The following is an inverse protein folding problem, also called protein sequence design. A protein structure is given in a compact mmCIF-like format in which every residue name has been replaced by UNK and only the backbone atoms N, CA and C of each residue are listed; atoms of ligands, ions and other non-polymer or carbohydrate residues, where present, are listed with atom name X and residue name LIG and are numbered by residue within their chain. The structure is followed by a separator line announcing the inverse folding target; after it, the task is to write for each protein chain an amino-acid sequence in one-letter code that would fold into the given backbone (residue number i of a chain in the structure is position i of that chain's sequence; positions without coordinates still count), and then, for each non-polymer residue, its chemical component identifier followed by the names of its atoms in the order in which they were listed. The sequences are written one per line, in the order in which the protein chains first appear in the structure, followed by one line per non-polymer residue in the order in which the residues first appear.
data_IF_270410072542
#
_entry.id   IF_270410072542
#
_cell.length_a   1.000
_cell.length_b   1.000
_cell.length_c   1.000
_cell.angle_alpha   90.00
_cell.angle_beta   90.00
_cell.angle_gamma   90.00
#
_symmetry.space_group_name_H-M   'P 1'
#
loop_
_entity.id
_entity.type
_entity.pdbx_description
1 polymer ?
#
# COMPACT_ATOMS: atom_id res chain seq x y z
N UNK A 1 -27.95 31.32 15.84
CA UNK A 1 -26.78 31.45 15.38
C UNK A 1 -27.01 31.10 13.89
N UNK A 2 -26.65 31.83 12.77
CA UNK A 2 -26.78 30.97 11.57
C UNK A 2 -25.33 31.35 10.96
N UNK A 3 -24.73 29.84 10.59
CA UNK A 3 -22.76 29.66 10.37
C UNK A 3 -23.54 29.29 8.71
N UNK A 4 -22.93 30.73 8.06
CA UNK A 4 -22.61 30.30 6.62
C UNK A 4 -21.98 29.36 6.20
N UNK A 5 -22.74 29.27 4.94
CA UNK A 5 -21.81 28.13 4.54
C UNK A 5 -20.54 28.20 3.49
N UNK A 6 -19.47 27.63 4.04
CA UNK A 6 -18.17 28.10 3.58
C UNK A 6 -18.06 27.09 2.23
N UNK A 7 -17.78 27.42 1.15
CA UNK A 7 -17.25 26.94 -0.23
C UNK A 7 -15.67 26.96 -0.12
N UNK A 8 -15.53 25.81 -1.03
CA UNK A 8 -14.10 25.39 -1.38
C UNK A 8 -13.42 24.39 -0.23
N UNK A 9 -13.80 24.16 0.89
CA UNK A 9 -13.54 22.87 1.98
C UNK A 9 -13.10 21.60 1.51
N UNK A 10 -12.32 20.71 0.67
CA UNK A 10 -12.18 19.37 0.65
C UNK A 10 -11.15 18.59 1.59
N UNK A 11 -11.97 17.61 1.99
CA UNK A 11 -11.23 16.74 3.00
C UNK A 11 -10.34 15.93 2.06
N UNK A 12 -9.09 16.07 2.58
CA UNK A 12 -7.59 15.56 2.08
C UNK A 12 -7.73 14.02 3.53
N UNK A 13 -7.91 12.82 2.66
CA UNK A 13 -7.69 11.66 3.47
C UNK A 13 -6.70 11.01 3.58
N UNK A 14 -5.76 11.27 4.95
CA UNK A 14 -4.57 10.33 5.23
C UNK A 14 -4.55 9.10 4.89
N UNK A 15 -2.87 8.65 4.69
CA UNK A 15 -3.04 6.89 4.64
C UNK A 15 -2.68 6.39 6.38
N UNK A 16 -3.38 5.36 6.61
CA UNK A 16 -3.25 5.32 8.21
C UNK A 16 -1.50 4.60 8.55
N UNK A 17 -0.88 4.05 7.47
CA UNK A 17 1.05 3.58 7.44
C UNK A 17 1.10 4.70 7.00
N UNK A 18 1.56 5.77 6.17
CA UNK A 18 2.56 6.13 6.41
C UNK A 18 2.44 7.83 6.61
N UNK A 19 0.88 8.07 6.71
CA UNK A 19 0.56 9.49 6.97
C UNK A 19 0.54 10.34 5.56
N UNK A 20 1.35 9.74 4.31
CA UNK A 20 0.87 10.15 3.19
C UNK A 20 -0.79 10.74 2.63
N UNK A 21 -0.89 11.37 1.82
CA UNK A 21 -2.56 11.33 1.47
C UNK A 21 -2.81 10.14 0.85
N UNK A 22 -3.78 9.70 0.78
CA UNK A 22 -4.28 8.56 0.37
C UNK A 22 -5.46 8.59 -0.53
N UNK A 23 -4.63 7.95 -1.72
CA UNK A 23 -5.90 7.85 -2.92
C UNK A 23 -6.48 6.57 -3.91
N UNK A 24 -6.10 5.66 -3.04
CA UNK A 24 -6.83 4.50 -3.71
C UNK A 24 -7.28 3.86 -2.09
N UNK A 25 -8.43 3.20 -2.07
CA UNK A 25 -8.84 2.26 -0.82
C UNK A 25 -8.67 0.65 -1.26
N UNK A 26 -8.27 0.51 0.03
CA UNK A 26 -7.94 -1.08 0.34
C UNK A 26 -8.91 -2.09 0.46
N UNK A 27 -8.94 -3.41 -0.13
CA UNK A 27 -10.39 -4.03 0.31
C UNK A 27 -10.87 -4.11 1.01
N UNK A 28 -10.35 -3.85 2.64
CA UNK A 28 -10.83 -3.40 3.89
C UNK A 28 -11.77 -2.32 3.93
N UNK A 29 -11.99 -1.46 2.69
CA UNK A 29 -12.46 -0.31 2.29
C UNK A 29 -11.69 1.26 3.20
N UNK A 30 -10.58 0.79 3.15
CA UNK A 30 -9.74 2.10 4.25
C UNK A 30 -8.86 2.85 3.38
N UNK A 31 -8.70 3.75 3.33
CA UNK A 31 -7.87 4.60 2.22
C UNK A 31 -6.26 4.45 2.66
N UNK A 32 -5.81 3.76 1.83
CA UNK A 32 -4.54 4.23 1.50
C UNK A 32 -3.44 4.68 0.62
N UNK A 33 -2.28 4.47 0.89
CA UNK A 33 -1.38 5.24 -0.68
C UNK A 33 -0.98 3.89 -1.71
N UNK A 34 -0.69 4.39 -2.89
CA UNK A 34 -0.06 3.39 -3.74
C UNK A 34 0.75 2.39 -3.03
N UNK A 35 1.71 2.45 -2.22
CA UNK A 35 2.43 1.42 -1.88
C UNK A 35 1.72 0.22 -0.63
N UNK A 36 0.86 1.01 -0.20
CA UNK A 36 0.23 0.28 1.03
C UNK A 36 -1.55 -0.56 0.57
N UNK A 37 -1.88 -0.93 -0.92
CA UNK A 37 -2.95 -1.14 -1.32
C UNK A 37 -3.50 -2.59 -0.84
N UNK A 38 -2.14 -3.17 -0.91
CA UNK A 38 -2.22 -4.70 -0.54
C UNK A 38 -1.61 -5.34 0.69
N UNK A 39 -1.60 -3.65 1.75
CA UNK A 39 -1.62 -3.99 3.24
C UNK A 39 -3.01 -4.13 3.67
N UNK A 40 -3.34 -5.18 4.35
CA UNK A 40 -3.80 -5.36 5.48
C UNK A 40 -4.32 -4.54 6.86
N UNK A 41 -5.27 -4.25 7.21
CA UNK A 41 -5.03 -3.60 8.70
C UNK A 41 -5.35 -4.40 9.68
N UNK A 42 -4.16 -4.66 10.77
CA UNK A 42 -4.21 -6.14 11.98
C UNK A 42 -5.25 -5.58 12.82
N UNK A 43 -5.89 -6.44 13.47
CA UNK A 43 -7.25 -6.86 14.82
C UNK A 43 -6.35 -5.54 15.64
N UNK A 44 -7.43 -4.79 15.73
CA UNK A 44 -6.79 -3.20 16.42
C UNK A 44 -7.86 -3.51 18.33
N UNK A 45 -6.99 -2.97 19.05
CA UNK A 45 -7.74 -2.99 20.50
C UNK A 45 -8.04 -1.88 21.14
N UNK A 46 -9.49 -1.76 21.69
CA UNK A 46 -10.26 -0.61 22.02
C UNK A 46 -9.25 -0.36 23.65
N UNK A 47 -9.32 0.62 24.00
CA UNK A 47 -9.22 1.34 25.54
C UNK A 47 -9.55 0.33 26.73
N UNK A 48 -10.85 -0.18 26.48
CA UNK A 48 -11.25 -1.34 27.57
C UNK A 48 -10.53 -2.54 27.05
N UNK A 49 -9.54 -2.89 26.48
CA UNK A 49 -8.59 -4.34 25.81
C UNK A 49 -9.19 -4.99 24.81
N UNK A 50 -10.78 -4.76 24.60
CA UNK A 50 -11.62 -5.68 23.71
C UNK A 50 -11.04 -5.74 22.24
N UNK A 51 -11.30 -6.38 21.42
CA UNK A 51 -10.82 -6.54 19.94
C UNK A 51 -12.16 -5.48 19.47
N UNK A 52 -11.41 -4.79 18.14
CA UNK A 52 -12.63 -3.79 17.87
C UNK A 52 -12.79 -4.59 16.48
N UNK A 53 -14.35 -4.49 16.38
CA UNK A 53 -14.74 -5.00 14.69
C UNK A 53 -15.10 -3.84 13.93
N UNK A 54 -14.16 -4.18 12.68
CA UNK A 54 -13.87 -3.01 11.39
C UNK A 54 -15.36 -3.25 10.40
N UNK A 55 -16.02 -2.22 10.45
CA UNK A 55 -17.29 -1.60 9.26
C UNK A 55 -17.05 -0.69 8.72
N UNK A 56 -17.61 -1.09 7.27
CA UNK A 56 -17.91 0.04 6.31
C UNK A 56 -19.41 1.09 6.60
N UNK A 57 -19.32 2.37 6.27
CA UNK A 57 -20.73 2.63 6.41
C UNK A 57 -20.78 3.64 5.47
N UNK A 58 -21.77 4.72 5.48
CA UNK A 58 -21.78 5.50 3.80
C UNK A 58 -20.35 6.64 4.05
N UNK A 59 -19.93 6.58 5.35
CA UNK A 59 -18.91 8.01 5.33
C UNK A 59 -17.47 7.39 5.23
N UNK A 60 -17.58 6.02 5.12
CA UNK A 60 -15.80 5.04 5.38
C UNK A 60 -16.12 4.07 7.07
N UNK A 61 -15.19 3.97 6.51
CA UNK A 61 -15.06 2.91 8.00
C UNK A 61 -14.67 3.38 9.15
N UNK A 62 -15.59 2.46 9.97
CA UNK A 62 -15.63 2.92 11.64
C UNK A 62 -15.22 1.37 12.79
N UNK A 63 -15.21 1.83 13.47
CA UNK A 63 -14.88 0.52 14.26
C UNK A 63 -15.94 0.46 15.48
N UNK A 64 -16.11 -0.38 15.61
CA UNK A 64 -17.39 -0.97 16.65
C UNK A 64 -16.95 -1.80 18.13
N UNK A 65 -16.76 -1.52 19.06
CA UNK A 65 -16.54 -2.25 20.25
C UNK A 65 -18.11 -2.55 21.29
N UNK A 66 -17.76 -3.94 21.40
CA UNK A 66 -18.92 -4.63 22.03
C UNK A 66 -19.28 -3.68 23.50
N UNK A 67 -17.84 -3.34 23.88
CA UNK A 67 -18.11 -2.36 24.89
C UNK A 67 -18.40 -1.25 25.05
N UNK A 68 -17.54 -0.50 24.40
CA UNK A 68 -18.04 0.43 23.99
C UNK A 68 -18.47 1.78 23.02
N UNK A 69 -19.08 0.69 22.11
CA UNK A 69 -19.87 0.98 20.82
C UNK A 69 -18.92 1.40 19.71
N UNK A 70 -19.50 2.46 19.44
CA UNK A 70 -18.96 2.90 17.64
C UNK A 70 -18.01 4.10 17.93
N UNK A 71 -16.60 3.98 17.14
CA UNK A 71 -15.58 4.61 17.24
C UNK A 71 -15.30 5.04 15.84
N UNK A 72 -14.33 6.42 15.98
CA UNK A 72 -14.12 6.96 14.64
C UNK A 72 -12.76 6.57 14.13
N UNK A 73 -12.51 5.94 13.12
CA UNK A 73 -11.03 5.63 12.59
C UNK A 73 -9.90 6.23 13.50
N UNK A 74 -10.18 7.52 13.32
CA UNK A 74 -8.81 8.43 13.81
C UNK A 74 -8.73 8.29 15.19
N UNK A 75 -9.57 8.02 15.88
CA UNK A 75 -9.56 7.68 17.60
C UNK A 75 -8.93 6.42 17.83
N UNK A 76 -9.38 5.51 16.91
CA UNK A 76 -8.86 4.62 16.72
C UNK A 76 -7.19 3.91 16.18
N UNK A 77 -6.80 5.05 15.39
CA UNK A 77 -5.88 4.91 14.89
C UNK A 77 -3.85 5.43 15.94
N UNK A 78 -4.82 6.20 16.54
CA UNK A 78 -4.18 7.21 17.53
C UNK A 78 -3.96 6.43 18.88
N UNK A 79 -4.62 5.68 19.30
CA UNK A 79 -4.64 4.48 20.40
C UNK A 79 -3.29 3.39 19.85
N UNK A 80 -3.79 2.93 18.66
CA UNK A 80 -2.93 1.52 18.36
C UNK A 80 -1.97 1.98 16.74
N UNK A 81 -0.50 2.43 17.89
CA UNK A 81 0.56 2.23 16.89
C UNK A 81 0.42 1.42 15.55
N UNK A 82 0.23 1.57 14.38
CA UNK A 82 0.21 0.99 13.08
C UNK A 82 1.60 0.62 12.94
N UNK A 83 2.22 -0.26 12.44
CA UNK A 83 3.68 -0.43 12.22
C UNK A 83 3.61 -0.58 10.72
N UNK A 84 4.28 -0.28 9.86
CA UNK A 84 4.29 -0.53 8.40
C UNK A 84 4.65 -1.33 8.19
N UNK A 85 3.57 -2.41 7.60
CA UNK A 85 4.26 -3.70 6.92
C UNK A 85 5.54 -3.69 5.85
N UNK A 86 5.53 -2.57 5.19
CA UNK A 86 6.47 -1.76 3.85
C UNK A 86 8.26 -2.57 4.22
N UNK A 87 8.43 -2.83 4.82
CA UNK A 87 9.51 -3.06 5.82
C UNK A 87 9.68 -4.51 5.41
N UNK A 88 9.01 -5.17 5.47
CA UNK A 88 8.91 -6.94 5.32
C UNK A 88 8.92 -7.31 4.34
N UNK A 89 7.84 -6.78 3.27
CA UNK A 89 7.92 -7.02 1.62
C UNK A 89 9.75 -6.44 1.17
N UNK A 90 10.52 -6.11 1.37
CA UNK A 90 11.80 -5.43 0.81
C UNK A 90 13.15 -6.83 1.31
N UNK A 91 12.68 -6.91 2.40
CA UNK A 91 13.82 -8.72 2.79
C UNK A 91 13.58 -9.36 2.32
N UNK A 92 12.17 -9.64 1.79
CA UNK A 92 11.70 -10.87 1.26
C UNK A 92 12.32 -10.71 -0.86
N UNK A 93 12.13 -9.54 -1.15
CA UNK A 93 12.43 -9.54 -2.89
C UNK A 93 13.90 -9.15 -2.47
N UNK A 94 14.55 -8.72 -1.36
CA UNK A 94 16.34 -8.83 -1.42
C UNK A 94 16.78 -10.61 -1.59
N UNK A 95 16.31 -11.05 -0.77
CA UNK A 95 16.81 -12.63 -0.72
C UNK A 95 16.35 -13.42 -1.93
N UNK A 96 15.30 -13.06 -2.77
CA UNK A 96 15.03 -13.58 -4.25
C UNK A 96 15.94 -12.95 -5.13
N UNK A 97 16.79 -11.48 -4.83
CA UNK A 97 17.72 -11.36 -5.95
C UNK A 97 18.77 -12.11 -5.77
N UNK A 98 19.51 -12.88 -4.90
CA UNK A 98 20.71 -13.21 -4.36
C UNK A 98 20.44 -14.83 -5.07
N UNK A 99 19.16 -15.32 -5.59
CA UNK A 99 19.12 -16.85 -5.61
C UNK A 99 18.78 -16.63 -7.64
N UNK A 100 18.97 -16.03 -8.28
CA UNK A 100 18.58 -16.31 -9.56
C UNK A 100 20.20 -16.55 -10.46
N UNK A 101 20.51 -17.45 -10.53
CA UNK A 101 21.71 -17.47 -11.65
C UNK A 101 21.82 -16.75 -12.74
N UNK A 102 22.20 -15.57 -12.54
CA UNK A 102 22.48 -14.48 -13.83
C UNK A 102 23.08 -15.90 -14.96
N UNK A 103 21.86 -15.94 -16.03
CA UNK A 103 22.44 -16.34 -17.60
C UNK A 103 23.59 -15.60 -17.78
N UNK A 104 24.40 -16.64 -18.31
CA UNK A 104 25.70 -15.50 -18.62
C UNK A 104 25.01 -14.83 -20.26
N UNK A 105 25.38 -13.58 -20.70
CA UNK A 105 24.77 -12.56 -21.24
C UNK A 105 26.16 -12.66 -22.57
N UNK A 106 25.59 -13.58 -23.38
CA UNK A 106 26.43 -13.78 -24.93
C UNK A 106 26.29 -13.16 -24.86
N UNK A 107 27.70 -11.89 -24.98
CA UNK A 107 27.74 -10.97 -26.02
C UNK A 107 27.46 -11.51 -27.65
N UNK A 108 27.01 -10.51 -28.37
CA UNK A 108 26.76 -9.88 -29.63
C UNK A 108 27.67 -10.96 -30.32
N UNK A 109 27.63 -11.45 -31.45
CA UNK A 109 28.66 -12.39 -32.14
C UNK A 109 28.94 -11.18 -33.53
N UNK A 110 30.25 -10.40 -33.21
CA UNK A 110 30.85 -9.96 -34.08
C UNK A 110 30.73 -10.42 -35.56
N UNK A 111 29.62 -10.96 -37.09
CA UNK A 111 30.13 -10.75 -38.16
C UNK A 111 30.94 -10.06 -39.11
N UNK A 112 32.05 -10.34 -39.02
CA UNK A 112 32.75 -9.83 -40.11
C UNK A 112 32.56 -10.61 -41.42
N UNK A 113 32.00 -9.63 -42.27
CA UNK A 113 31.77 -9.96 -43.62
C UNK A 113 33.21 -9.38 -44.38
N UNK A 114 33.51 -10.30 -45.36
CA UNK A 114 34.36 -10.21 -45.91
C UNK A 114 34.23 -10.59 -47.44
N UNK A 115 34.81 -9.65 -48.60
CA UNK A 115 34.45 -9.85 -50.09
C UNK A 115 34.35 -10.67 -50.95
N UNK A 116 34.80 -11.84 -50.15
CA UNK A 116 35.07 -13.30 -50.39
C UNK A 116 33.88 -14.31 -49.81
N UNK A 117 33.10 -13.38 -48.99
CA UNK A 117 31.59 -14.01 -48.66
C UNK A 117 30.74 -14.72 -49.83
N UNK A 118 30.28 -15.84 -49.77
CA UNK A 118 29.03 -16.19 -50.59
C UNK A 118 27.41 -15.71 -50.62
N UNK A 119 27.30 -15.43 -49.15
CA UNK A 119 26.14 -14.87 -48.44
C UNK A 119 26.05 -12.80 -48.85
N UNK A 120 27.17 -12.71 -49.66
CA UNK A 120 27.14 -10.68 -50.26
C UNK A 120 26.43 -10.41 -51.21
N UNK A 121 25.95 -12.02 -52.36
CA UNK A 121 25.64 -11.34 -53.13
C UNK A 121 23.95 -12.18 -53.52
N UNK A 122 23.92 -12.24 -52.44
CA UNK A 122 22.26 -12.86 -52.70
C UNK A 122 21.51 -11.77 -52.08
#
# INVERSE_FOLDING_TARGET
MHIPKRYGESKIDKCPFCKQSAMLMSPQGVPVCKDHLDAELPEMKCVCGEYLDMMQGKFGVFFKCISCGTMNMRKVLEINTIKDVSEKAKEKEMFKKTYTPSAPKKNPREQTIRSDDPRYFD
#
